data_IF_578762178401
#
_entry.id   IF_578762178401
#
_cell.length_a   1.000
_cell.length_b   1.000
_cell.length_c   1.000
_cell.angle_alpha   90.00
_cell.angle_beta   90.00
_cell.angle_gamma   90.00
#
_symmetry.space_group_name_H-M   'P 1'
#
loop_
_entity.id
_entity.type
_entity.pdbx_description
1 polymer ?
#
# COMPACT_ATOMS: atom_id res chain seq x y z
N UNK A 1 -14.69 28.95 -44.56
CA UNK A 1 -13.17 28.23 -44.90
C UNK A 1 -12.07 29.29 -43.49
N UNK A 2 -12.12 27.69 -43.20
CA UNK A 2 -11.15 27.94 -42.36
C UNK A 2 -10.68 26.90 -40.89
N UNK A 3 -11.19 25.18 -41.24
CA UNK A 3 -11.21 24.44 -40.58
C UNK A 3 -11.12 23.47 -40.78
N UNK A 4 -9.92 22.92 -41.87
CA UNK A 4 -9.16 21.85 -41.95
C UNK A 4 -8.13 21.38 -43.29
N UNK A 5 -7.33 22.23 -43.06
CA UNK A 5 -5.75 22.16 -43.27
C UNK A 5 -4.91 22.25 -42.39
N UNK A 6 -3.80 21.30 -42.11
CA UNK A 6 -2.64 20.88 -41.52
C UNK A 6 -2.68 20.03 -40.62
N UNK A 7 -2.91 19.05 -40.94
CA UNK A 7 -2.70 17.68 -39.86
C UNK A 7 -1.72 16.98 -41.06
N UNK A 8 -0.88 17.22 -41.96
CA UNK A 8 -0.12 16.42 -42.71
C UNK A 8 1.18 17.41 -42.95
N UNK A 9 2.09 17.25 -42.11
CA UNK A 9 3.29 16.86 -42.41
C UNK A 9 4.18 15.98 -41.37
N UNK A 10 4.20 14.29 -42.00
CA UNK A 10 4.78 13.41 -41.51
C UNK A 10 5.87 12.96 -42.38
N UNK A 11 7.11 12.72 -41.87
CA UNK A 11 8.39 11.75 -42.23
C UNK A 11 9.58 12.30 -41.74
N UNK A 12 10.41 12.08 -41.69
CA UNK A 12 11.86 12.10 -41.20
C UNK A 12 12.95 12.23 -40.33
N UNK A 13 13.57 11.63 -39.61
CA UNK A 13 14.38 10.15 -40.30
C UNK A 13 14.70 9.52 -39.38
N UNK A 14 14.77 7.77 -39.31
CA UNK A 14 15.45 6.85 -38.60
C UNK A 14 16.62 6.35 -39.29
N UNK A 15 17.54 6.66 -38.91
CA UNK A 15 18.90 5.75 -39.42
C UNK A 15 19.08 5.22 -38.26
N UNK A 16 20.08 3.80 -38.02
CA UNK A 16 20.10 3.03 -37.14
C UNK A 16 21.60 2.85 -37.28
N UNK A 17 22.29 2.92 -36.02
CA UNK A 17 23.85 2.56 -35.74
C UNK A 17 24.88 2.86 -35.16
N UNK A 18 25.44 2.77 -34.23
CA UNK A 18 26.18 2.26 -33.57
C UNK A 18 26.84 1.49 -32.64
N UNK A 19 26.92 0.26 -32.27
CA UNK A 19 27.46 -0.68 -31.43
C UNK A 19 28.61 0.13 -30.37
N UNK A 20 28.63 0.27 -29.52
CA UNK A 20 29.71 0.53 -28.27
C UNK A 20 29.70 -0.47 -27.36
N UNK A 21 31.23 -0.69 -27.37
CA UNK A 21 31.69 -2.25 -26.43
C UNK A 21 31.05 -2.73 -24.99
N UNK A 22 30.87 -3.80 -24.75
CA UNK A 22 30.39 -4.80 -23.52
C UNK A 22 31.81 -4.61 -22.54
N UNK A 23 31.80 -3.76 -21.74
CA UNK A 23 32.89 -3.68 -20.69
C UNK A 23 32.25 -4.86 -19.87
N UNK A 24 33.23 -5.79 -19.56
CA UNK A 24 32.97 -7.41 -18.43
C UNK A 24 32.68 -6.81 -16.94
N UNK A 25 31.76 -7.81 -16.52
CA UNK A 25 31.20 -7.75 -15.56
C UNK A 25 32.66 -8.42 -14.67
N UNK A 26 32.94 -8.19 -13.69
CA UNK A 26 33.49 -8.68 -12.84
C UNK A 26 32.39 -8.80 -11.79
N UNK A 27 31.85 -9.84 -11.37
CA UNK A 27 31.60 -10.58 -10.25
C UNK A 27 32.22 -10.52 -9.21
N UNK A 28 31.99 -9.38 -8.10
CA UNK A 28 31.78 -9.48 -7.08
C UNK A 28 31.32 -9.99 -6.27
N UNK A 29 31.45 -11.20 -5.85
CA UNK A 29 30.70 -11.78 -4.93
C UNK A 29 30.91 -11.58 -3.15
N UNK A 30 30.00 -11.08 -2.71
CA UNK A 30 29.78 -10.71 -0.94
C UNK A 30 29.08 -11.98 -0.51
N UNK A 31 29.40 -12.38 0.57
CA UNK A 31 29.11 -13.29 1.25
C UNK A 31 28.20 -13.02 2.14
N UNK A 32 26.94 -14.25 1.78
CA UNK A 32 25.66 -13.81 2.49
C UNK A 32 25.97 -14.52 3.92
N UNK A 33 25.83 -13.22 4.97
CA UNK A 33 25.53 -13.07 6.42
C UNK A 33 24.27 -14.28 7.15
N UNK A 34 24.50 -15.26 7.14
CA UNK A 34 23.89 -16.27 8.31
C UNK A 34 23.32 -16.17 9.10
N UNK A 35 22.05 -15.56 9.55
CA UNK A 35 21.78 -15.90 11.39
C UNK A 35 20.77 -16.88 11.53
N UNK A 36 20.78 -17.91 12.01
CA UNK A 36 19.81 -18.98 13.35
C UNK A 36 19.55 -17.51 14.37
N UNK A 37 18.45 -17.77 14.53
CA UNK A 37 17.64 -17.33 15.82
C UNK A 37 16.12 -18.33 15.84
N UNK A 38 16.62 -19.13 16.86
CA UNK A 38 15.33 -19.95 17.45
C UNK A 38 14.40 -19.57 18.18
N UNK A 39 13.59 -19.42 17.87
CA UNK A 39 12.34 -18.80 18.78
C UNK A 39 11.44 -19.47 19.43
N UNK A 40 11.82 -20.10 20.47
CA UNK A 40 10.79 -21.14 21.12
C UNK A 40 9.76 -20.05 22.24
N UNK A 41 8.35 -19.57 21.91
CA UNK A 41 7.32 -19.46 22.35
C UNK A 41 6.89 -20.42 23.16
N UNK A 42 6.59 -19.74 24.82
CA UNK A 42 6.35 -20.81 26.01
C UNK A 42 4.91 -20.53 25.84
N UNK A 43 4.22 -20.96 26.05
CA UNK A 43 2.40 -21.04 26.27
C UNK A 43 2.69 -21.15 27.88
N UNK A 44 1.33 -19.62 28.28
CA UNK A 44 1.31 -20.10 29.63
C UNK A 44 0.38 -21.45 30.45
N UNK A 45 0.58 -21.74 31.15
CA UNK A 45 0.11 -22.94 32.22
C UNK A 45 -1.32 -22.68 32.57
N UNK A 46 -2.07 -23.71 32.17
CA UNK A 46 -3.76 -24.03 32.20
C UNK A 46 -3.94 -24.11 34.21
N UNK A 47 -5.18 -22.84 34.21
CA UNK A 47 -5.89 -23.33 35.23
C UNK A 47 -6.78 -24.42 34.97
N UNK A 48 -6.98 -25.70 36.09
CA UNK A 48 -7.69 -26.77 36.08
C UNK A 48 -9.45 -26.50 36.32
N UNK A 49 -10.30 -27.37 35.75
CA UNK A 49 -11.38 -27.23 36.04
C UNK A 49 -12.27 -28.42 35.66
N UNK A 50 -12.38 -29.60 36.59
CA UNK A 50 -12.79 -30.93 36.68
C UNK A 50 -14.22 -31.19 36.25
N UNK A 51 -14.41 -32.28 35.85
CA UNK A 51 -15.10 -33.12 35.39
C UNK A 51 -16.56 -32.79 34.97
N UNK A 52 -17.18 -33.31 33.77
CA UNK A 52 -18.34 -34.70 33.54
C UNK A 52 -18.77 -34.97 32.75
N UNK A 53 -18.05 -36.43 31.89
CA UNK A 53 -19.09 -36.83 31.20
C UNK A 53 -20.22 -36.54 29.96
N UNK A 54 -20.16 -36.83 28.78
CA UNK A 54 -20.85 -37.70 27.89
C UNK A 54 -21.69 -37.14 26.74
N UNK A 55 -21.09 -36.73 25.68
CA UNK A 55 -22.35 -36.98 24.11
C UNK A 55 -21.90 -37.15 23.37
N UNK A 56 -21.49 -38.05 22.53
CA UNK A 56 -21.66 -38.20 20.95
C UNK A 56 -21.24 -36.73 20.20
N UNK A 57 -20.12 -37.53 18.86
CA UNK A 57 -20.29 -36.74 18.14
C UNK A 57 -20.11 -35.38 17.37
N UNK A 58 -18.94 -35.39 17.09
CA UNK A 58 -18.30 -34.31 16.08
C UNK A 58 -17.12 -34.95 15.48
N UNK A 59 -16.54 -35.39 14.38
CA UNK A 59 -15.39 -35.12 13.46
C UNK A 59 -15.11 -34.04 13.75
N UNK A 60 -14.07 -33.49 15.22
CA UNK A 60 -12.96 -32.48 14.82
C UNK A 60 -12.41 -32.41 13.72
N UNK A 61 -12.90 -31.38 13.18
CA UNK A 61 -12.19 -30.00 12.07
C UNK A 61 -11.17 -30.04 12.85
N UNK A 62 -10.01 -30.69 12.68
CA UNK A 62 -8.51 -30.09 13.02
C UNK A 62 -8.44 -29.02 12.08
N UNK A 63 -8.65 -27.60 12.34
CA UNK A 63 -8.11 -26.47 11.76
C UNK A 63 -6.95 -26.77 11.41
N UNK A 64 -6.03 -26.59 10.26
CA UNK A 64 -4.85 -26.38 9.41
C UNK A 64 -3.78 -25.61 10.32
N UNK A 65 -3.20 -26.21 10.79
CA UNK A 65 -2.52 -24.83 11.78
C UNK A 65 -2.65 -24.08 10.18
N UNK A 66 -2.19 -22.60 10.55
CA UNK A 66 -1.93 -21.42 9.56
C UNK A 66 -1.29 -21.92 8.89
N UNK A 67 -0.99 -21.98 7.22
CA UNK A 67 0.01 -22.18 6.49
C UNK A 67 1.27 -21.31 7.38
N UNK A 68 2.60 -21.57 7.64
CA UNK A 68 3.88 -20.94 8.19
C UNK A 68 3.92 -19.76 7.01
N UNK A 69 3.88 -18.48 7.27
CA UNK A 69 3.65 -17.27 6.68
C UNK A 69 4.86 -17.53 5.50
N UNK A 70 4.87 -17.64 3.92
CA UNK A 70 5.83 -17.95 3.09
C UNK A 70 6.58 -16.34 3.57
N UNK A 71 7.45 -16.86 3.94
CA UNK A 71 8.68 -15.52 4.45
C UNK A 71 8.75 -15.08 3.23
N UNK A 72 8.27 -13.51 2.36
CA UNK A 72 8.92 -13.37 1.41
C UNK A 72 10.42 -13.27 1.44
N UNK A 73 11.09 -13.57 0.48
CA UNK A 73 12.53 -13.78 0.08
C UNK A 73 13.36 -12.27 0.82
N UNK A 74 14.45 -11.93 1.38
CA UNK A 74 14.70 -10.91 1.35
C UNK A 74 14.98 -10.05 0.44
N UNK A 75 14.70 -8.79 0.58
CA UNK A 75 14.60 -8.00 -0.62
C UNK A 75 15.73 -6.84 -0.38
N UNK A 76 16.56 -6.27 -0.94
CA UNK A 76 17.53 -4.66 -1.01
C UNK A 76 16.68 -3.63 -1.17
N UNK A 77 16.09 -2.85 -0.35
CA UNK A 77 15.58 -1.76 0.17
C UNK A 77 16.56 -0.39 0.10
N UNK A 78 16.19 0.29 -0.71
CA UNK A 78 16.66 1.96 -0.31
C UNK A 78 15.68 2.30 0.04
N UNK A 79 15.85 3.27 1.10
CA UNK A 79 15.02 4.32 1.95
C UNK A 79 15.83 5.97 1.76
N UNK A 80 15.17 6.75 1.14
CA UNK A 80 15.82 8.20 0.85
C UNK A 80 14.91 9.20 1.96
N UNK A 81 15.44 9.68 3.02
CA UNK A 81 15.20 10.15 4.21
C UNK A 81 15.03 9.58 5.17
N UNK A 82 16.07 10.30 6.05
CA UNK A 82 16.20 9.77 7.86
C UNK A 82 14.91 10.30 8.88
N UNK A 83 13.57 10.94 8.15
CA UNK A 83 12.96 11.06 8.92
C UNK A 83 12.33 10.76 9.98
N UNK A 84 11.09 10.82 10.16
CA UNK A 84 10.20 10.25 11.58
C UNK A 84 9.48 8.67 10.81
N UNK A 85 9.51 8.89 9.65
CA UNK A 85 8.76 8.11 8.38
C UNK A 85 10.11 6.88 8.00
N UNK A 86 10.52 7.76 7.79
CA UNK A 86 11.57 6.64 6.92
C UNK A 86 12.66 6.00 8.11
N UNK A 87 12.89 6.72 9.02
CA UNK A 87 13.42 5.94 10.70
C UNK A 87 12.38 4.65 11.14
N UNK A 88 11.36 4.86 11.36
CA UNK A 88 10.26 4.14 11.48
C UNK A 88 9.90 2.78 10.08
N UNK A 89 9.98 3.24 9.17
CA UNK A 89 10.32 2.31 7.83
C UNK A 89 11.19 1.25 8.13
N UNK A 90 12.80 1.97 8.38
CA UNK A 90 13.91 1.47 7.72
C UNK A 90 14.23 -0.03 9.33
N UNK A 91 13.65 0.61 10.50
CA UNK A 91 13.49 -0.49 11.66
C UNK A 91 12.60 -1.23 11.49
N UNK A 92 11.30 -1.26 10.81
CA UNK A 92 10.17 -2.20 10.24
C UNK A 92 10.65 -3.11 9.43
N UNK A 93 11.59 -2.36 8.35
CA UNK A 93 11.96 -3.75 7.28
C UNK A 93 13.48 -4.33 7.67
N UNK A 94 14.36 -3.69 8.54
CA UNK A 94 15.55 -4.27 8.75
C UNK A 94 14.91 -5.62 10.23
N UNK A 95 14.13 -5.07 10.73
CA UNK A 95 13.25 -6.34 11.55
C UNK A 95 12.66 -7.16 11.16
N UNK A 96 12.08 -7.29 10.03
CA UNK A 96 11.46 -8.25 9.52
C UNK A 96 12.43 -9.06 8.12
N UNK A 97 13.81 -8.54 8.31
CA UNK A 97 14.69 -9.19 7.86
C UNK A 97 15.20 -8.95 6.00
N UNK A 98 14.64 -7.83 5.75
CA UNK A 98 15.11 -7.05 4.83
C UNK A 98 16.65 -6.52 4.75
N UNK A 99 17.22 -6.36 3.94
CA UNK A 99 18.51 -5.52 3.60
C UNK A 99 18.20 -4.20 3.32
N UNK A 100 18.42 -3.48 4.04
CA UNK A 100 17.87 -1.75 4.39
C UNK A 100 18.91 -0.79 4.13
N UNK A 101 18.95 -0.01 3.59
CA UNK A 101 20.32 1.40 3.55
C UNK A 101 19.26 2.61 3.35
N UNK A 102 19.84 3.24 4.14
CA UNK A 102 19.16 4.45 4.30
C UNK A 102 19.90 5.53 4.22
N UNK A 103 19.37 6.18 3.32
CA UNK A 103 19.99 7.82 2.48
C UNK A 103 19.81 9.08 3.63
N UNK A 104 20.94 9.65 3.91
CA UNK A 104 19.82 11.12 4.17
C UNK A 104 21.23 12.28 3.87
N UNK A 105 21.27 12.97 3.68
CA UNK A 105 21.99 14.42 3.31
C UNK A 105 22.50 15.10 5.10
N UNK A 106 21.56 14.72 6.07
CA UNK A 106 21.95 15.14 7.22
C UNK A 106 22.67 13.75 8.45
N UNK A 107 23.93 13.83 8.52
CA UNK A 107 24.03 12.91 9.29
C UNK A 107 23.41 12.80 10.62
N UNK A 108 23.02 13.95 11.27
CA UNK A 108 22.36 13.93 12.41
C UNK A 108 20.97 13.02 12.10
N UNK A 109 20.62 12.52 11.16
CA UNK A 109 19.11 12.67 10.98
C UNK A 109 19.19 10.77 11.47
N UNK A 110 20.40 10.00 11.49
CA UNK A 110 20.58 8.82 11.69
C UNK A 110 20.20 8.66 13.22
N UNK A 111 20.55 9.82 14.22
CA UNK A 111 20.12 9.08 15.33
C UNK A 111 18.62 9.27 15.42
N UNK A 112 17.88 9.10 14.87
CA UNK A 112 16.66 8.74 14.64
C UNK A 112 16.33 7.40 14.72
N UNK A 113 17.58 6.33 14.43
CA UNK A 113 17.58 5.17 14.04
C UNK A 113 17.77 4.65 15.33
N UNK A 114 16.59 3.46 16.15
CA UNK A 114 16.48 3.00 17.16
C UNK A 114 17.96 1.88 17.13
N UNK A 115 18.25 1.30 18.20
CA UNK A 115 19.54 0.37 18.30
C UNK A 115 19.30 -0.72 17.51
N UNK A 116 18.06 -1.40 17.26
CA UNK A 116 17.86 -2.18 16.78
C UNK A 116 17.65 -2.40 15.24
N UNK A 117 17.85 -1.35 14.75
CA UNK A 117 18.38 -1.09 13.50
C UNK A 117 19.82 -1.70 12.74
N UNK A 118 19.89 -2.58 12.18
CA UNK A 118 20.98 -3.76 11.35
C UNK A 118 21.59 -3.28 9.76
N UNK A 119 20.68 -2.21 9.44
CA UNK A 119 20.92 -1.85 8.19
C UNK A 119 22.23 -0.93 8.26
N UNK A 120 22.44 -0.68 6.95
CA UNK A 120 23.49 0.67 6.21
C UNK A 120 23.05 2.17 6.25
N UNK A 121 23.46 2.97 7.00
CA UNK A 121 23.44 4.70 6.79
C UNK A 121 24.49 5.21 5.67
N UNK A 122 23.85 5.88 5.07
CA UNK A 122 24.77 6.56 3.84
C UNK A 122 24.59 8.18 3.73
N UNK A 123 24.94 8.94 3.96
CA UNK A 123 25.07 10.19 4.03
C UNK A 123 25.52 10.51 2.37
N UNK A 124 24.04 11.51 2.17
CA UNK A 124 24.22 12.20 0.82
C UNK A 124 22.91 12.05 0.31
N UNK A 125 22.79 13.36 -1.12
CA UNK A 125 21.64 13.96 -1.70
C UNK A 125 20.71 12.31 -2.34
N UNK A 126 19.40 12.37 -2.30
CA UNK A 126 18.67 11.09 -2.97
C UNK A 126 19.16 11.35 -4.58
N UNK A 127 18.73 12.98 -4.48
CA UNK A 127 18.84 13.16 -6.30
C UNK A 127 20.00 13.00 -6.75
N UNK A 128 20.98 12.58 -6.07
CA UNK A 128 22.37 12.53 -7.05
C UNK A 128 22.79 11.02 -7.27
N UNK A 129 23.49 10.42 -7.95
CA UNK A 129 23.17 9.68 -8.86
C UNK A 129 25.07 8.80 -7.83
N UNK A 130 26.02 8.91 -7.73
CA UNK A 130 26.70 8.54 -6.47
C UNK A 130 26.80 8.15 -5.23
N UNK A 131 25.38 8.89 -4.35
CA UNK A 131 25.22 8.07 -3.10
C UNK A 131 24.23 7.06 -3.43
N UNK A 132 23.30 7.22 -4.35
CA UNK A 132 22.29 6.25 -4.96
C UNK A 132 23.52 4.57 -5.54
N UNK A 133 24.57 4.76 -5.98
CA UNK A 133 25.38 3.74 -7.26
C UNK A 133 25.79 3.13 -5.36
N UNK A 134 26.18 3.77 -4.14
CA UNK A 134 26.85 3.33 -2.89
C UNK A 134 25.78 2.79 -2.33
N UNK A 135 24.61 2.94 -2.35
CA UNK A 135 23.60 2.29 -1.57
C UNK A 135 22.96 1.08 -1.80
N UNK A 136 23.88 0.71 -3.27
CA UNK A 136 23.57 -0.24 -4.11
C UNK A 136 22.62 -0.16 -5.23
N UNK A 137 22.05 0.70 -5.36
CA UNK A 137 20.89 1.07 -6.20
C UNK A 137 20.20 0.26 -7.78
N UNK A 138 21.86 -0.41 -8.16
CA UNK A 138 22.24 -1.39 -9.65
C UNK A 138 20.83 -2.52 -8.97
N UNK A 139 21.57 -2.98 -7.58
CA UNK A 139 20.57 -4.01 -7.54
C UNK A 139 19.63 -4.31 -6.46
N UNK A 140 19.25 -3.06 -5.90
CA UNK A 140 17.70 -2.47 -5.22
C UNK A 140 16.95 -3.37 -5.66
N UNK A 141 15.83 -4.13 -4.84
CA UNK A 141 14.80 -4.87 -5.09
C UNK A 141 13.56 -3.36 -4.90
N UNK A 142 13.91 -2.53 -4.45
CA UNK A 142 13.02 -1.20 -4.51
C UNK A 142 13.70 -0.29 -3.79
N UNK A 143 12.84 1.18 -4.24
CA UNK A 143 13.56 1.82 -3.68
C UNK A 143 12.30 2.80 -3.01
N UNK A 144 12.18 3.67 -1.79
CA UNK A 144 11.27 4.54 -1.09
C UNK A 144 11.56 6.24 -0.51
N UNK A 145 10.95 6.91 -1.46
CA UNK A 145 11.55 8.20 -0.88
C UNK A 145 10.54 9.17 0.07
N UNK A 146 10.93 9.56 0.80
CA UNK A 146 10.57 9.89 2.59
C UNK A 146 10.75 11.11 2.82
N UNK A 147 11.35 11.73 1.76
CA UNK A 147 12.05 12.94 2.80
C UNK A 147 11.05 14.11 2.74
N UNK A 148 11.52 15.48 3.33
CA UNK A 148 10.57 16.77 3.32
C UNK A 148 10.19 17.20 2.01
N UNK A 149 10.56 17.11 1.26
CA UNK A 149 10.39 17.36 -0.59
C UNK A 149 9.86 16.69 -0.95
N UNK A 150 8.72 16.99 -2.27
CA UNK A 150 7.94 16.34 -2.77
C UNK A 150 8.95 16.34 -4.23
N UNK A 151 9.23 17.03 -4.14
CA UNK A 151 10.18 17.85 -5.42
C UNK A 151 11.64 16.67 -5.39
N UNK A 152 12.10 16.30 -4.39
CA UNK A 152 13.17 15.48 -4.35
C UNK A 152 12.94 14.10 -4.88
N UNK A 153 11.49 13.93 -3.67
CA UNK A 153 10.90 12.72 -3.72
C UNK A 153 10.69 12.28 -5.06
N UNK A 154 9.69 12.90 -6.06
CA UNK A 154 9.46 13.01 -7.14
C UNK A 154 10.44 12.42 -7.81
N UNK A 155 11.52 13.55 -7.99
CA UNK A 155 13.24 13.59 -8.84
C UNK A 155 14.11 12.06 -7.96
N UNK A 156 14.11 11.59 -7.17
CA UNK A 156 14.62 10.04 -6.69
C UNK A 156 13.99 8.78 -7.14
N UNK A 157 12.58 8.80 -7.37
CA UNK A 157 12.19 7.85 -7.35
C UNK A 157 11.72 7.59 -9.60
N UNK A 158 12.15 8.82 -9.90
CA UNK A 158 12.77 9.01 -11.51
C UNK A 158 13.71 8.29 -11.99
N UNK A 159 14.82 9.07 -11.14
CA UNK A 159 16.29 8.67 -11.14
C UNK A 159 16.38 7.25 -11.04
N UNK A 160 15.63 6.35 -9.94
CA UNK A 160 15.53 5.03 -10.02
C UNK A 160 14.89 4.20 -10.81
N UNK A 161 14.02 5.05 -11.49
CA UNK A 161 13.31 3.92 -12.29
C UNK A 161 13.86 3.94 -14.04
N UNK A 162 14.33 5.34 -14.37
CA UNK A 162 14.94 5.60 -15.75
C UNK A 162 16.37 5.70 -15.60
N UNK A 163 16.92 5.21 -14.70
CA UNK A 163 18.77 5.26 -14.74
C UNK A 163 19.17 4.07 -14.51
N UNK A 164 18.10 3.58 -13.27
CA UNK A 164 19.02 1.79 -12.55
C UNK A 164 17.73 1.22 -12.73
N UNK A 165 16.37 1.57 -13.38
CA UNK A 165 15.64 0.11 -13.94
C UNK A 165 15.00 -0.70 -12.59
N UNK A 166 14.83 0.41 -11.22
CA UNK A 166 14.17 -0.17 -10.05
C UNK A 166 12.79 0.15 -10.63
N UNK A 167 12.10 -1.03 -10.76
CA UNK A 167 10.59 -0.98 -10.84
C UNK A 167 9.35 -0.79 -9.97
N UNK A 168 9.55 -0.98 -8.67
CA UNK A 168 9.52 -0.97 -7.10
C UNK A 168 9.50 0.50 -6.30
N UNK A 169 9.00 1.36 -6.89
CA UNK A 169 9.32 2.89 -6.50
C UNK A 169 8.64 3.36 -5.82
N UNK A 170 8.80 3.75 -4.69
CA UNK A 170 7.20 4.37 -3.45
C UNK A 170 7.52 6.09 -3.19
N UNK A 171 7.05 7.13 -3.42
CA UNK A 171 7.34 8.56 -3.25
C UNK A 171 6.07 8.87 -1.82
N UNK A 172 6.61 9.23 -1.18
CA UNK A 172 6.07 10.52 -0.29
C UNK A 172 5.36 11.49 -0.58
N UNK A 173 4.24 11.64 -0.76
CA UNK A 173 3.81 13.31 -1.38
C UNK A 173 2.97 13.78 -0.26
N UNK A 174 3.67 14.91 0.41
CA UNK A 174 2.81 15.40 1.26
C UNK A 174 1.46 16.60 0.49
N UNK A 175 2.01 17.04 0.10
CA UNK A 175 1.34 18.67 -0.84
C UNK A 175 0.30 17.94 -1.81
N UNK A 176 -1.14 17.60 -1.39
CA UNK A 176 -1.91 16.89 -2.45
C UNK A 176 -2.79 17.86 -3.75
N UNK A 177 -1.75 19.53 -3.87
CA UNK A 177 -2.29 19.51 -4.90
C UNK A 177 -1.71 19.04 -6.24
N UNK A 178 -0.26 18.35 -5.88
CA UNK A 178 1.07 17.79 -6.84
C UNK A 178 0.38 16.50 -7.53
N UNK A 179 -0.64 15.69 -6.88
CA UNK A 179 -1.16 14.55 -7.03
C UNK A 179 -1.55 13.92 -8.57
N UNK A 180 -2.42 15.27 -8.95
CA UNK A 180 -2.41 14.68 -10.78
C UNK A 180 -1.15 14.71 -11.29
N UNK A 181 -0.24 15.31 -11.39
CA UNK A 181 1.54 15.22 -11.43
C UNK A 181 1.73 13.95 -11.49
N UNK A 182 1.78 13.54 -10.18
CA UNK A 182 2.09 12.17 -9.88
C UNK A 182 1.70 11.01 -10.45
N UNK A 183 0.23 11.46 -10.82
CA UNK A 183 -0.61 10.00 -11.38
C UNK A 183 -0.35 10.38 -12.57
N UNK A 184 0.05 11.45 -13.56
CA UNK A 184 0.22 11.33 -14.59
C UNK A 184 1.25 10.96 -15.01
N UNK A 185 2.56 10.85 -14.26
CA UNK A 185 3.53 10.60 -14.71
C UNK A 185 3.76 8.75 -14.44
N UNK A 186 2.44 8.33 -13.56
CA UNK A 186 2.44 6.80 -13.30
C UNK A 186 3.60 6.80 -11.94
N UNK A 187 3.87 7.49 -11.51
CA UNK A 187 4.25 7.33 -10.17
C UNK A 187 3.81 6.64 -9.08
N UNK A 188 3.95 6.02 -8.02
CA UNK A 188 3.44 5.26 -7.11
C UNK A 188 3.65 6.15 -6.00
N UNK A 189 2.81 6.40 -5.15
CA UNK A 189 2.79 7.54 -4.21
C UNK A 189 1.97 7.41 -3.40
N UNK A 190 2.68 7.59 -1.77
CA UNK A 190 1.42 7.48 -0.72
C UNK A 190 1.33 9.14 -0.27
N UNK A 191 0.06 9.98 -0.12
CA UNK A 191 0.00 11.21 0.53
C UNK A 191 -0.49 11.42 1.78
N UNK A 192 0.81 11.34 2.66
CA UNK A 192 0.84 10.97 4.19
C UNK A 192 -0.79 12.30 4.46
N UNK A 193 -0.70 13.22 4.12
CA UNK A 193 -1.47 14.48 4.27
C UNK A 193 -3.05 13.88 4.43
N UNK A 194 -3.25 13.67 2.97
CA UNK A 194 -4.48 12.89 2.90
C UNK A 194 -4.75 11.36 3.91
N UNK A 195 -3.92 10.95 4.24
CA UNK A 195 -3.89 9.40 5.05
C UNK A 195 -4.31 10.10 6.31
N UNK A 196 -3.34 10.62 7.10
CA UNK A 196 -3.88 11.71 8.33
C UNK A 196 -5.17 12.38 8.38
N UNK A 197 -5.43 13.49 7.66
CA UNK A 197 -6.71 13.44 7.17
C UNK A 197 -8.10 12.82 7.52
N UNK A 198 -7.52 11.55 6.84
CA UNK A 198 -8.75 10.86 6.19
C UNK A 198 -8.91 9.73 7.70
N UNK A 199 -7.66 9.51 8.45
CA UNK A 199 -7.73 8.76 9.61
C UNK A 199 -8.53 9.49 10.98
N UNK A 200 -8.20 10.93 10.75
CA UNK A 200 -8.26 12.34 11.83
C UNK A 200 -10.03 12.23 11.38
N UNK A 201 -10.55 12.20 10.53
CA UNK A 201 -11.98 12.17 9.97
C UNK A 201 -12.78 10.71 10.99
N UNK A 202 -12.02 9.22 10.47
CA UNK A 202 -13.32 8.64 11.06
C UNK A 202 -12.91 8.71 12.70
N UNK A 203 -11.86 9.36 13.42
CA UNK A 203 -12.16 9.51 14.64
C UNK A 203 -13.46 10.54 14.96
N UNK A 204 -13.63 11.58 14.67
CA UNK A 204 -14.92 12.22 14.51
C UNK A 204 -16.35 11.75 14.14
N UNK A 205 -17.09 12.32 15.17
CA UNK A 205 -18.40 11.80 14.43
C UNK A 205 -19.27 13.01 13.71
N UNK A 206 -18.29 13.13 12.96
CA UNK A 206 -19.02 13.93 11.36
C UNK A 206 -20.06 12.93 10.26
N UNK A 207 -20.45 11.87 10.70
CA UNK A 207 -21.19 11.22 9.63
C UNK A 207 -20.92 10.78 8.11
N UNK A 208 -19.68 11.59 7.75
CA UNK A 208 -19.17 11.23 6.55
C UNK A 208 -18.03 10.46 6.29
N UNK A 209 -17.97 9.39 5.61
CA UNK A 209 -17.24 7.87 5.67
C UNK A 209 -16.50 8.33 3.46
N UNK A 210 -15.67 8.37 3.46
CA UNK A 210 -14.90 7.07 1.89
C UNK A 210 -14.13 6.27 2.72
N UNK A 211 -14.21 5.51 3.22
CA UNK A 211 -13.21 4.22 3.11
C UNK A 211 -13.32 4.22 1.80
N UNK A 212 -12.46 4.52 0.76
CA UNK A 212 -12.17 3.84 -0.58
C UNK A 212 -11.00 3.45 -0.37
N UNK A 213 -10.56 1.77 -0.66
CA UNK A 213 -9.40 1.25 -0.91
C UNK A 213 -9.37 0.37 -1.71
N UNK A 214 -8.29 1.28 -3.33
CA UNK A 214 -8.55 0.83 -4.82
C UNK A 214 -7.02 -0.12 -3.94
N UNK A 215 -7.52 -1.35 -4.49
CA UNK A 215 -5.66 -2.18 -4.98
C UNK A 215 -5.27 -2.01 -6.47
N UNK A 216 -3.98 -1.76 -6.72
CA UNK A 216 -3.61 -1.02 -7.56
C UNK A 216 -3.43 -2.02 -9.14
N UNK A 217 -3.56 -3.49 -8.73
CA UNK A 217 -3.49 -4.28 -9.48
C UNK A 217 -4.42 -5.51 -9.22
N UNK A 218 -5.91 -5.11 -9.09
CA UNK A 218 -7.34 -5.59 -8.55
C UNK A 218 -8.26 -4.70 -9.49
N UNK A 219 -9.26 -5.59 -9.72
CA UNK A 219 -10.18 -5.61 -10.20
C UNK A 219 -11.32 -5.41 -9.28
N UNK A 220 -11.06 -4.98 -7.80
CA UNK A 220 -12.21 -5.05 -6.86
C UNK A 220 -11.83 -3.71 -5.95
N UNK A 221 -12.55 -3.05 -5.19
CA UNK A 221 -12.42 -1.75 -4.57
C UNK A 221 -13.46 -2.36 -3.41
N UNK A 222 -12.42 -2.11 -2.22
CA UNK A 222 -13.62 -1.73 -1.06
C UNK A 222 -14.19 -0.63 -0.58
N UNK A 223 -14.83 -0.23 -0.80
CA UNK A 223 -16.19 1.06 -0.52
C UNK A 223 -16.72 0.71 0.63
N UNK A 224 -17.22 2.15 1.43
CA UNK A 224 -18.13 2.02 2.30
C UNK A 224 -19.28 2.57 1.28
N UNK A 225 -20.41 2.07 1.88
CA UNK A 225 -22.01 2.49 1.12
C UNK A 225 -22.66 3.04 2.53
N UNK A 226 -23.62 4.33 2.40
CA UNK A 226 -24.75 5.02 2.73
C UNK A 226 -26.06 3.98 2.79
N UNK A 227 -26.52 3.55 3.25
CA UNK A 227 -27.87 2.79 2.99
C UNK A 227 -28.87 4.46 3.21
N UNK A 228 -29.72 4.61 2.05
CA UNK A 228 -30.17 5.51 1.81
C UNK A 228 -31.74 5.01 2.60
N UNK A 229 -32.70 5.82 2.20
CA UNK A 229 -33.93 5.50 2.43
C UNK A 229 -34.86 4.05 2.16
N UNK A 230 -34.14 4.08 0.65
CA UNK A 230 -34.69 2.94 -0.49
C UNK A 230 -34.03 1.58 -0.10
N UNK A 231 -33.12 1.63 0.76
CA UNK A 231 -32.61 0.72 1.41
C UNK A 231 -32.79 0.22 2.58
N UNK A 232 -33.75 0.64 3.22
CA UNK A 232 -34.08 0.22 4.61
C UNK A 232 -35.05 -0.87 4.42
N UNK A 233 -34.63 -1.54 5.41
CA UNK A 233 -35.36 -3.15 5.33
C UNK A 233 -34.91 -4.25 4.14
N UNK A 234 -34.03 -3.96 3.19
CA UNK A 234 -33.50 -4.82 2.40
C UNK A 234 -32.25 -5.42 3.53
N UNK A 235 -32.69 -6.86 2.91
CA UNK A 235 -31.11 -7.48 3.41
C UNK A 235 -30.38 -7.55 2.72
N UNK A 236 -28.79 -8.07 3.54
CA UNK A 236 -27.50 -8.40 2.68
C UNK A 236 -27.86 -9.03 1.70
N UNK A 237 -27.88 -9.93 1.59
CA UNK A 237 -28.09 -11.09 0.41
C UNK A 237 -29.06 -10.31 -0.68
N UNK A 238 -29.91 -9.48 0.09
CA UNK A 238 -30.58 -8.39 -1.49
C UNK A 238 -29.53 -7.57 -1.97
N UNK A 239 -28.90 -6.92 -1.02
CA UNK A 239 -27.96 -6.05 -1.69
C UNK A 239 -27.15 -6.63 -2.38
N UNK A 240 -26.39 -7.91 -2.30
CA UNK A 240 -25.54 -8.80 -2.75
C UNK A 240 -25.64 -8.95 -3.92
N UNK A 241 -27.33 -9.25 -3.77
CA UNK A 241 -27.73 -10.01 -5.58
C UNK A 241 -28.65 -8.43 -6.34
N UNK A 242 -28.09 -7.99 -5.94
CA UNK A 242 -28.17 -6.45 -7.14
C UNK A 242 -27.39 -6.35 -7.80
N UNK A 243 -25.67 -6.36 -7.46
CA UNK A 243 -24.71 -6.23 -8.05
C UNK A 243 -23.17 -7.20 -7.38
N UNK A 244 -22.17 -7.55 -8.05
CA UNK A 244 -20.98 -7.92 -7.98
C UNK A 244 -20.62 -7.41 -6.74
N UNK A 245 -21.17 -7.88 -5.76
CA UNK A 245 -21.27 -6.64 -4.03
C UNK A 245 -20.64 -7.88 -3.21
N UNK A 246 -19.60 -7.63 -2.42
CA UNK A 246 -19.79 -8.50 -1.16
C UNK A 246 -19.59 -7.86 -0.07
N UNK A 247 -20.71 -8.01 0.58
CA UNK A 247 -20.80 -7.26 1.91
C UNK A 247 -20.12 -7.73 3.15
N UNK A 248 -19.07 -7.19 3.93
CA UNK A 248 -17.87 -7.38 4.91
C UNK A 248 -18.73 -7.35 6.40
N UNK A 249 -19.15 -6.00 6.52
CA UNK A 249 -19.71 -5.53 7.73
C UNK A 249 -20.81 -4.20 8.12
N UNK A 250 -21.38 -4.03 8.47
CA UNK A 250 -22.52 -3.22 8.97
C UNK A 250 -22.11 -2.55 10.26
N UNK A 251 -21.55 -1.32 9.59
CA UNK A 251 -21.69 -0.39 10.88
C UNK A 251 -23.03 0.62 10.77
N UNK A 252 -23.54 0.59 11.90
CA UNK A 252 -24.37 1.34 12.86
C UNK A 252 -23.95 2.02 13.92
N UNK A 253 -24.17 3.65 13.62
CA UNK A 253 -23.61 4.48 14.64
C UNK A 253 -21.92 4.38 14.80
N UNK A 254 -21.66 3.84 16.02
CA UNK A 254 -20.40 3.42 16.80
C UNK A 254 -20.15 1.99 16.66
N UNK A 255 -21.37 0.87 16.53
CA UNK A 255 -21.23 -0.43 16.28
C UNK A 255 -21.17 -0.86 14.90
N UNK A 256 -20.07 -1.79 14.88
CA UNK A 256 -19.66 -2.46 13.81
C UNK A 256 -19.69 -3.73 14.14
N UNK A 257 -20.33 -4.58 13.12
CA UNK A 257 -20.73 -5.74 13.20
C UNK A 257 -20.48 -6.84 11.83
N UNK A 258 -19.37 -8.05 12.27
CA UNK A 258 -19.69 -9.10 10.36
C UNK A 258 -21.17 -9.13 10.09
N UNK A 259 -21.39 -8.32 8.65
CA UNK A 259 -22.60 -8.74 8.43
C UNK A 259 -22.79 -10.10 8.31
N UNK A 260 -24.46 -10.73 8.43
CA UNK A 260 -24.60 -11.95 7.95
C UNK A 260 -25.87 -11.94 6.51
N UNK A 261 -25.48 -12.50 6.27
CA UNK A 261 -26.94 -12.51 4.83
C UNK A 261 -28.31 -12.06 5.17
N UNK A 262 -28.84 -12.41 6.09
CA UNK A 262 -29.99 -12.34 6.66
C UNK A 262 -30.44 -11.07 7.47
N UNK A 263 -28.97 -10.14 8.17
CA UNK A 263 -29.08 -8.97 8.32
C UNK A 263 -30.20 -7.71 7.55
N UNK A 264 -30.78 -7.19 8.36
CA UNK A 264 -31.72 -5.74 7.45
C UNK A 264 -30.94 -4.90 7.78
N UNK A 265 -30.51 -4.06 6.87
CA UNK A 265 -29.96 -2.54 6.42
C UNK A 265 -31.29 -1.79 7.00
N UNK A 266 -30.62 -0.92 7.56
CA UNK A 266 -31.45 0.42 8.17
C UNK A 266 -30.97 1.75 7.56
N UNK A 267 -32.40 2.36 6.89
CA UNK A 267 -31.25 3.52 6.27
C UNK A 267 -30.35 4.48 7.65
N UNK A 268 -29.29 5.10 7.27
CA UNK A 268 -28.16 5.60 7.70
C UNK A 268 -27.29 4.54 8.45
N UNK A 269 -27.17 3.23 8.09
CA UNK A 269 -26.46 2.07 8.07
C UNK A 269 -25.12 2.52 7.11
N UNK A 270 -24.14 1.91 7.60
CA UNK A 270 -22.89 2.12 6.71
C UNK A 270 -22.28 1.22 6.48
N UNK A 271 -22.48 0.67 5.04
CA UNK A 271 -21.78 -1.07 4.49
C UNK A 271 -20.72 -0.73 4.06
N UNK A 272 -19.90 -1.71 4.68
CA UNK A 272 -18.72 -2.07 3.92
C UNK A 272 -18.66 -3.31 3.14
N UNK A 273 -18.01 -2.89 1.56
CA UNK A 273 -18.62 -4.04 0.70
C UNK A 273 -17.31 -3.94 0.00
N UNK A 274 -17.41 -5.18 -0.78
CA UNK A 274 -15.81 -5.18 -1.62
C UNK A 274 -17.31 -5.29 -3.16
N UNK A 275 -16.71 -4.09 -4.14
CA UNK A 275 -17.65 -4.25 -5.31
C UNK A 275 -15.67 -4.51 -6.72
N UNK A 276 -17.00 -5.02 -7.50
CA UNK A 276 -16.35 -5.12 -9.17
C UNK A 276 -15.74 -3.63 -9.41
N UNK A 277 -14.68 -3.03 -10.38
CA UNK A 277 -14.57 -1.63 -10.48
C UNK A 277 -15.68 -1.31 -11.69
N UNK A 278 -15.94 -0.48 -11.35
CA UNK A 278 -17.48 0.15 -12.80
C UNK A 278 -18.71 -0.28 -11.71
N UNK A 279 -18.85 -1.15 -10.79
CA UNK A 279 -20.35 -1.80 -10.19
C UNK A 279 -20.99 -0.63 -9.41
N UNK A 280 -20.13 0.35 -9.07
CA UNK A 280 -20.99 1.74 -8.25
C UNK A 280 -21.93 1.95 -9.00
N UNK A 281 -22.35 1.89 -10.10
CA UNK A 281 -23.47 2.49 -11.08
C UNK A 281 -24.88 1.97 -10.57
N UNK A 282 -24.18 0.41 -10.28
CA UNK A 282 -26.14 -0.56 -10.06
C UNK A 282 -26.25 -0.37 -8.98
N UNK A 283 -25.60 0.68 -7.54
CA UNK A 283 -25.65 0.23 -6.30
C UNK A 283 -26.65 1.87 -5.93
N UNK A 284 -26.33 2.51 -7.10
CA UNK A 284 -26.91 4.11 -6.83
C UNK A 284 -28.71 4.30 -6.31
N UNK A 285 -29.46 3.56 -6.98
CA UNK A 285 -31.32 3.25 -6.42
C UNK A 285 -31.05 2.47 -4.75
N UNK A 286 -29.93 2.16 -3.96
CA UNK A 286 -30.42 1.65 -2.84
C UNK A 286 -29.12 2.70 -1.74
N UNK A 287 -27.77 2.76 -2.63
CA UNK A 287 -26.86 3.77 -1.62
C UNK A 287 -27.04 5.07 -2.00
N UNK A 288 -26.76 6.35 -1.03
CA UNK A 288 -26.81 7.30 -0.87
C UNK A 288 -25.06 7.25 -1.62
N UNK A 289 -24.51 7.66 -2.42
CA UNK A 289 -23.14 7.72 -2.57
C UNK A 289 -22.78 8.94 -2.31
N UNK A 290 -21.45 9.37 -1.26
CA UNK A 290 -21.53 10.18 -0.53
C UNK A 290 -20.29 11.30 -1.36
N UNK A 291 -20.00 11.10 -2.80
CA UNK A 291 -19.24 11.28 -3.55
C UNK A 291 -20.22 11.94 -4.71
N UNK A 292 -20.88 12.60 -4.99
CA UNK A 292 -21.70 12.66 -5.95
C UNK A 292 -22.67 14.06 -5.60
N UNK A 293 -21.85 14.66 -4.75
CA UNK A 293 -22.10 16.21 -3.76
C UNK A 293 -21.45 17.72 -4.39
N UNK A 294 -20.21 16.89 -5.27
CA UNK A 294 -19.52 17.79 -6.31
C UNK A 294 -19.56 17.68 -7.37
N UNK A 295 -20.30 18.07 -8.22
CA UNK A 295 -20.73 18.64 -9.21
C UNK A 295 -21.75 19.66 -10.07
#
# INVERSE_FOLDING_TARGET
>A
MALQRQLDHVDGAFHPGTEAPRAGQQHIDRPRVTHGAQYRAAAPAGVAADGSRGATGASMLRSPSPPAREECPPMHLIIGGCGRVGADLAEQLSRDGHDVVVLDHSPEAFDRLGAGFNGETLVGDTTDKEPLLRAGIDNADGLVAVTASDNANLMTVEIARELFGVHQTVARLFNPAREDSYRKMGVHYVSGTRLVAKAILNELPTGTFPLHVSFSDSDVEIVQVLIAREGHGATVAELEGMATVRVAAISRGRRVRVARNDDRLREGDVVVAALAKGAHRRLRGVAAHPQMAER
#
